data_IF_561881974485
#
_entry.id   IF_561881974485
#
_cell.length_a   1.000
_cell.length_b   1.000
_cell.length_c   1.000
_cell.angle_alpha   90.00
_cell.angle_beta   90.00
_cell.angle_gamma   90.00
#
_symmetry.space_group_name_H-M   'P 1'
#
loop_
_entity.id
_entity.type
_entity.pdbx_description
1 polymer ?
#
# COMPACT_ATOMS: atom_id res chain seq x y z
N UNK A 1 55.73 -37.84 -20.42
CA UNK A 1 55.17 -37.10 -19.28
C UNK A 1 54.50 -35.91 -19.31
N UNK A 2 54.99 -34.87 -19.78
CA UNK A 2 54.55 -33.16 -19.93
C UNK A 2 53.19 -33.39 -20.41
N UNK A 3 53.38 -34.19 -21.64
CA UNK A 3 51.26 -34.31 -22.47
C UNK A 3 50.48 -34.88 -21.44
N UNK A 4 50.97 -36.07 -20.73
CA UNK A 4 49.99 -36.75 -20.11
C UNK A 4 49.65 -36.17 -18.99
N UNK A 5 50.41 -35.18 -18.35
CA UNK A 5 50.01 -34.14 -16.92
C UNK A 5 49.26 -32.77 -17.69
N UNK A 6 48.93 -32.68 -18.86
CA UNK A 6 48.24 -31.78 -19.38
C UNK A 6 46.89 -32.23 -19.66
N UNK A 7 47.05 -33.32 -20.28
CA UNK A 7 45.77 -34.23 -20.95
C UNK A 7 44.48 -34.58 -19.32
N UNK A 8 45.16 -34.62 -18.78
CA UNK A 8 44.63 -35.37 -17.24
C UNK A 8 44.00 -33.74 -16.57
N UNK A 9 45.08 -32.37 -16.58
CA UNK A 9 44.43 -31.62 -16.04
C UNK A 9 43.56 -31.24 -16.90
N UNK A 10 42.85 -31.22 -17.99
CA UNK A 10 42.16 -30.67 -18.74
C UNK A 10 40.80 -31.16 -18.59
N UNK A 11 41.04 -32.92 -18.53
CA UNK A 11 40.25 -33.66 -17.91
C UNK A 11 39.10 -32.95 -16.53
N UNK A 12 40.17 -32.57 -15.52
CA UNK A 12 40.05 -32.43 -14.15
C UNK A 12 38.92 -30.65 -14.24
N UNK A 13 39.74 -30.35 -15.07
CA UNK A 13 39.06 -29.27 -15.31
C UNK A 13 37.57 -29.21 -16.11
N UNK A 14 37.68 -30.11 -17.14
CA UNK A 14 36.48 -30.51 -17.71
C UNK A 14 35.56 -30.97 -16.83
N UNK A 15 35.43 -32.52 -16.42
CA UNK A 15 34.91 -32.74 -15.53
C UNK A 15 34.20 -31.65 -13.92
N UNK A 16 34.74 -31.20 -13.85
CA UNK A 16 34.35 -30.05 -12.25
C UNK A 16 33.71 -28.46 -13.14
N UNK A 17 34.07 -28.31 -14.23
CA UNK A 17 32.91 -27.23 -14.81
C UNK A 17 31.29 -28.18 -15.02
N UNK A 18 30.96 -28.50 -14.85
CA UNK A 18 29.75 -29.19 -14.99
C UNK A 18 29.05 -29.09 -13.59
N UNK A 19 29.59 -29.41 -12.61
CA UNK A 19 29.16 -28.70 -11.27
C UNK A 19 29.49 -27.30 -10.28
N UNK A 20 30.42 -26.38 -11.50
CA UNK A 20 30.28 -24.83 -11.10
C UNK A 20 29.03 -24.68 -11.62
N UNK A 21 28.95 -24.90 -12.87
CA UNK A 21 27.97 -24.78 -13.34
C UNK A 21 26.89 -24.48 -13.19
N UNK A 22 26.44 -25.37 -12.30
CA UNK A 22 24.79 -25.89 -11.34
C UNK A 22 24.79 -25.20 -10.42
N UNK A 23 25.45 -23.75 -9.85
CA UNK A 23 25.71 -23.14 -9.02
C UNK A 23 25.34 -21.99 -8.87
N UNK A 24 25.48 -21.62 -10.64
CA UNK A 24 24.93 -20.51 -10.58
C UNK A 24 23.42 -20.10 -11.62
N UNK A 25 22.72 -21.84 -11.41
CA UNK A 25 21.73 -21.72 -11.58
C UNK A 25 20.37 -21.06 -10.72
N UNK A 26 20.36 -20.21 -10.15
CA UNK A 26 19.85 -19.24 -9.09
C UNK A 26 18.80 -20.06 -8.86
N UNK A 27 18.32 -19.87 -7.79
CA UNK A 27 16.46 -20.26 -7.31
C UNK A 27 15.60 -19.78 -7.66
N UNK A 28 15.35 -20.03 -9.17
CA UNK A 28 14.01 -19.91 -10.02
C UNK A 28 13.24 -21.13 -9.39
N UNK A 29 12.91 -21.17 -8.40
CA UNK A 29 11.46 -21.54 -8.21
C UNK A 29 10.31 -21.33 -9.29
N UNK A 30 9.66 -22.31 -9.43
CA UNK A 30 8.55 -21.93 -10.30
C UNK A 30 7.60 -21.18 -9.64
N UNK A 31 7.73 -20.19 -8.65
CA UNK A 31 6.54 -19.45 -8.31
C UNK A 31 6.03 -19.06 -9.28
N UNK A 32 5.09 -19.16 -9.91
CA UNK A 32 3.97 -18.97 -11.03
C UNK A 32 3.60 -17.20 -10.29
N UNK A 33 3.10 -16.20 -10.88
CA UNK A 33 3.34 -15.17 -10.70
C UNK A 33 2.34 -14.50 -9.47
N UNK A 34 3.16 -14.82 -8.35
CA UNK A 34 2.16 -14.68 -6.95
C UNK A 34 1.93 -13.27 -6.44
N UNK A 35 1.65 -12.34 -7.44
CA UNK A 35 1.96 -10.79 -7.11
C UNK A 35 2.97 -10.38 -6.27
N UNK A 36 2.87 -9.33 -6.33
CA UNK A 36 3.50 -8.25 -5.41
C UNK A 36 3.30 -6.96 -4.79
N UNK A 37 3.76 -7.19 -3.61
CA UNK A 37 3.73 -6.49 -2.81
C UNK A 37 4.39 -4.70 -3.58
N UNK A 38 3.74 -3.57 -3.11
CA UNK A 38 4.66 -2.36 -3.22
C UNK A 38 4.07 -0.85 -2.68
N UNK A 39 4.67 -0.33 -2.18
CA UNK A 39 4.48 0.87 -1.34
C UNK A 39 3.87 1.86 -2.18
N UNK A 40 2.63 2.11 -1.98
CA UNK A 40 2.24 3.31 -2.96
C UNK A 40 2.16 4.94 -2.05
N UNK A 41 1.94 4.97 -0.56
CA UNK A 41 2.33 5.76 0.11
C UNK A 41 2.94 5.74 1.20
N UNK A 42 3.91 6.20 1.90
CA UNK A 42 4.31 5.35 3.36
C UNK A 42 3.30 5.85 4.33
N UNK A 43 2.50 7.12 4.19
CA UNK A 43 1.70 7.41 4.84
C UNK A 43 0.29 8.56 4.57
N UNK A 44 -0.73 7.97 4.53
CA UNK A 44 -2.18 9.01 4.26
C UNK A 44 -2.54 10.10 5.27
N UNK A 45 -1.75 10.00 6.33
CA UNK A 45 -2.07 10.91 7.61
C UNK A 45 -3.47 10.26 8.56
N UNK A 46 -3.79 9.02 8.30
CA UNK A 46 -5.36 8.87 8.89
C UNK A 46 -5.26 6.98 8.89
N UNK A 47 -5.76 6.62 9.79
CA UNK A 47 -5.82 5.14 9.92
C UNK A 47 -7.73 4.74 9.22
N UNK A 48 -7.48 4.49 8.23
CA UNK A 48 -8.25 3.85 7.32
C UNK A 48 -9.03 2.74 7.96
N UNK A 49 -9.94 2.81 8.28
CA UNK A 49 -11.22 1.83 9.19
C UNK A 49 -11.81 1.18 7.90
N UNK A 50 -12.43 1.94 7.41
CA UNK A 50 -13.47 1.84 6.30
C UNK A 50 -12.81 2.42 5.04
N UNK A 51 -13.24 1.59 3.78
CA UNK A 51 -12.40 1.64 2.17
C UNK A 51 -13.04 1.72 1.49
N UNK A 52 -13.59 2.27 0.37
CA UNK A 52 -14.70 2.08 -1.06
C UNK A 52 -13.76 2.53 -2.37
N UNK A 53 -13.98 1.25 -3.28
CA UNK A 53 -13.43 1.58 -4.46
C UNK A 53 -14.40 2.67 -4.99
N UNK A 54 -14.23 3.42 -5.93
CA UNK A 54 -15.46 4.04 -6.51
C UNK A 54 -14.78 3.79 -8.29
N UNK A 55 -16.23 3.80 -9.04
CA UNK A 55 -16.44 3.71 -10.58
C UNK A 55 -15.08 4.47 -11.16
N UNK A 56 -14.23 5.32 -10.81
CA UNK A 56 -13.41 6.18 -11.69
C UNK A 56 -12.25 6.15 -11.02
N UNK A 57 -11.69 5.21 -10.67
CA UNK A 57 -10.61 4.40 -9.88
C UNK A 57 -9.89 5.52 -8.92
N UNK A 58 -10.89 5.72 -8.09
CA UNK A 58 -11.17 6.41 -6.68
C UNK A 58 -10.83 5.64 -5.69
N UNK A 59 -10.08 5.74 -4.58
CA UNK A 59 -10.50 5.39 -3.03
C UNK A 59 -10.76 6.49 -2.30
N UNK A 60 -12.38 6.10 -1.52
CA UNK A 60 -12.45 7.14 -0.38
C UNK A 60 -12.34 6.00 0.80
N UNK A 61 -11.53 7.03 1.75
CA UNK A 61 -10.98 6.27 2.95
C UNK A 61 -11.70 7.13 4.15
N UNK A 62 -11.87 5.97 5.40
CA UNK A 62 -12.68 6.87 6.25
C UNK A 62 -11.37 6.39 7.56
N UNK A 63 -11.35 7.15 8.71
CA UNK A 63 -11.14 6.92 10.33
C UNK A 63 -11.92 7.45 10.38
N UNK A 64 -12.17 7.01 11.88
CA UNK A 64 -13.29 7.84 13.29
C UNK A 64 -12.66 8.89 13.25
N UNK A 65 -13.15 9.55 14.31
CA UNK A 65 -12.96 11.25 14.91
C UNK A 65 -13.04 11.58 16.50
N UNK A 66 -13.19 10.35 17.27
CA UNK A 66 -12.77 10.42 18.33
C UNK A 66 -11.84 9.92 19.16
N UNK A 67 -10.80 9.39 18.14
CA UNK A 67 -9.23 9.33 19.30
C UNK A 67 -8.22 10.36 18.91
N UNK A 68 -8.39 11.19 18.76
CA UNK A 68 -7.76 12.48 18.26
C UNK A 68 -7.11 12.98 17.26
N UNK A 69 -6.14 13.84 16.61
CA UNK A 69 -5.94 14.78 15.64
C UNK A 69 -5.57 13.58 14.74
N UNK A 70 -5.85 13.72 13.17
CA UNK A 70 -4.62 12.93 12.16
C UNK A 70 -3.75 13.59 12.25
N UNK A 71 -3.07 13.02 11.19
CA UNK A 71 -1.53 13.91 10.76
C UNK A 71 -2.03 14.21 9.19
N UNK A 72 -3.58 14.75 8.90
CA UNK A 72 -3.93 14.91 7.45
C UNK A 72 -4.77 16.58 7.75
N UNK A 73 -3.87 17.43 7.66
CA UNK A 73 -4.94 18.96 8.15
C UNK A 73 -5.72 18.74 6.76
N UNK A 74 -7.30 19.63 7.81
CA UNK A 74 -7.89 20.10 7.01
C UNK A 74 -7.18 21.09 5.77
N UNK A 75 -7.77 21.88 4.70
CA UNK A 75 -7.73 22.50 3.54
C UNK A 75 -7.92 24.12 4.39
N UNK A 76 -7.82 25.46 3.83
CA UNK A 76 -8.25 26.61 4.13
C UNK A 76 -8.82 27.23 5.65
N UNK A 77 -8.15 26.00 6.76
CA UNK A 77 -8.47 26.46 8.24
C UNK A 77 -9.84 26.02 8.49
N UNK A 78 -10.69 25.07 7.79
CA UNK A 78 -11.57 24.20 8.03
C UNK A 78 -11.49 22.80 9.38
N UNK A 79 -12.09 23.36 10.36
CA UNK A 79 -12.46 22.79 11.46
C UNK A 79 -13.88 21.88 11.44
N UNK A 80 -14.04 20.84 11.93
CA UNK A 80 -14.97 20.21 12.52
C UNK A 80 -14.88 20.56 13.92
N UNK A 81 -16.27 21.22 14.80
CA UNK A 81 -16.84 21.51 15.78
C UNK A 81 -17.88 20.68 15.91
N UNK A 82 -17.27 19.90 17.21
CA UNK A 82 -18.65 18.90 18.02
C UNK A 82 -18.40 18.90 19.43
N UNK A 83 -19.40 19.61 20.26
CA UNK A 83 -19.00 19.82 21.62
C UNK A 83 -19.45 18.11 22.23
N UNK A 84 -19.41 17.33 21.60
CA UNK A 84 -19.97 15.61 21.75
C UNK A 84 -18.57 14.87 21.58
N UNK A 85 -17.75 15.30 20.98
CA UNK A 85 -16.84 14.63 20.55
C UNK A 85 -15.92 14.39 22.13
N UNK A 86 -15.21 13.17 22.10
CA UNK A 86 -14.33 12.57 22.82
C UNK A 86 -12.73 12.62 23.31
N UNK A 87 -12.50 13.20 21.74
CA UNK A 87 -10.95 13.74 21.84
C UNK A 87 -10.76 14.80 21.41
N UNK A 88 -11.50 16.12 20.79
CA UNK A 88 -11.71 16.72 20.04
C UNK A 88 -12.55 17.84 19.90
N UNK A 89 -13.07 18.45 20.93
CA UNK A 89 -14.58 19.38 19.95
C UNK A 89 -14.11 20.19 19.21
N UNK A 90 -13.20 20.54 18.95
CA UNK A 90 -12.65 21.09 17.82
C UNK A 90 -11.31 20.74 17.36
N UNK A 91 -11.83 20.57 15.40
CA UNK A 91 -10.47 19.13 15.29
C UNK A 91 -10.68 20.01 13.64
N UNK A 92 -9.43 20.10 13.22
CA UNK A 92 -8.57 21.03 12.14
C UNK A 92 -8.19 19.86 11.44
N UNK A 93 -8.30 18.82 11.79
CA UNK A 93 -7.60 17.77 10.45
C UNK A 93 -8.71 16.60 10.27
N UNK A 94 -8.49 16.15 9.23
CA UNK A 94 -9.40 15.03 8.07
C UNK A 94 -9.37 13.66 8.77
N UNK A 95 -10.56 13.45 8.72
CA UNK A 95 -10.92 11.50 9.30
C UNK A 95 -10.96 10.73 8.12
N UNK A 96 -11.02 11.65 6.71
CA UNK A 96 -11.37 11.01 5.58
C UNK A 96 -10.49 11.60 4.79
N UNK A 97 -10.58 10.57 3.48
CA UNK A 97 -9.56 11.28 2.20
C UNK A 97 -10.09 10.42 1.23
N UNK A 98 -10.01 11.03 -0.06
CA UNK A 98 -9.70 10.65 -1.64
C UNK A 98 -8.62 10.39 -1.96
N UNK A 99 -8.18 8.72 -2.49
CA UNK A 99 -7.19 8.53 -3.19
C UNK A 99 -7.64 8.18 -4.18
N UNK A 100 -6.24 8.98 -5.57
CA UNK A 100 -6.19 8.42 -6.72
C UNK A 100 -5.28 7.91 -7.02
N UNK A 101 -5.70 6.71 -8.05
CA UNK A 101 -5.10 5.67 -8.31
C UNK A 101 -4.13 6.11 -9.28
N UNK A 102 -4.44 6.82 -10.48
CA UNK A 102 -3.52 6.83 -11.74
C UNK A 102 -2.76 7.47 -10.79
N UNK A 103 -2.69 9.21 -10.03
CA UNK A 103 -1.76 9.37 -9.57
C UNK A 103 -0.91 9.46 -8.67
N UNK A 104 -1.54 8.23 -8.01
CA UNK A 104 -0.39 8.51 -6.72
C UNK A 104 -0.62 9.68 -5.77
N UNK A 105 -1.95 9.84 -5.79
CA UNK A 105 -2.48 11.09 -5.15
C UNK A 105 -3.48 11.12 -3.46
N UNK A 106 -3.64 11.99 -3.31
CA UNK A 106 -4.54 12.34 -1.99
C UNK A 106 -4.98 13.35 -1.98
N UNK A 107 -6.25 13.59 -1.54
CA UNK A 107 -6.79 14.82 -0.82
C UNK A 107 -7.63 15.00 0.45
N UNK A 108 -7.95 15.19 1.09
CA UNK A 108 -8.63 15.40 2.73
C UNK A 108 -10.19 15.61 2.26
N UNK A 109 -10.99 15.21 3.31
CA UNK A 109 -12.41 15.31 2.59
C UNK A 109 -12.40 15.73 4.53
N UNK A 110 -13.44 16.25 4.62
CA UNK A 110 -14.19 16.26 5.62
C UNK A 110 -15.23 15.67 6.00
N UNK A 111 -15.37 14.60 7.50
CA UNK A 111 -16.63 14.10 7.58
C UNK A 111 -17.05 15.00 8.88
N UNK A 112 -18.62 15.04 8.78
CA UNK A 112 -19.43 15.89 9.83
C UNK A 112 -19.71 14.93 11.24
N UNK A 113 -19.90 13.54 11.01
CA UNK A 113 -19.42 12.77 12.18
C UNK A 113 -19.07 11.56 12.11
N UNK A 114 -18.76 11.17 13.28
CA UNK A 114 -17.77 9.89 13.42
C UNK A 114 -18.25 8.45 12.76
N UNK A 115 -17.73 7.73 11.81
CA UNK A 115 -17.96 6.84 11.24
C UNK A 115 -17.57 5.84 11.19
N UNK A 116 -17.40 5.41 13.50
CA UNK A 116 -17.20 4.25 13.76
C UNK A 116 -18.17 3.27 13.63
N UNK A 117 -18.78 2.31 13.39
CA UNK A 117 -19.95 1.55 13.54
C UNK A 117 -20.43 1.73 12.35
N UNK A 118 -20.25 2.49 11.87
CA UNK A 118 -21.22 2.28 10.18
C UNK A 118 -20.58 1.30 9.23
N UNK A 119 -21.40 1.46 7.84
CA UNK A 119 -21.67 0.85 6.97
C UNK A 119 -22.11 1.66 5.76
N UNK A 120 -21.80 1.70 4.32
CA UNK A 120 -22.17 2.33 3.36
C UNK A 120 -21.54 0.91 2.00
N UNK A 121 -22.25 2.08 0.54
CA UNK A 121 -21.92 0.87 -0.29
C UNK A 121 -21.83 1.90 -1.13
N UNK A 122 -21.67 1.72 -3.27
CA UNK A 122 -21.68 2.33 -3.96
C UNK A 122 -22.55 1.80 -4.78
N UNK A 123 -24.07 3.18 -4.86
CA UNK A 123 -25.19 2.72 -5.43
C UNK A 123 -24.69 2.30 -6.82
N UNK A 124 -26.20 1.80 -7.94
CA UNK A 124 -26.26 1.34 -9.17
C UNK A 124 -26.14 2.87 -9.99
N UNK A 125 -26.14 4.21 -9.30
CA UNK A 125 -25.86 5.40 -10.28
C UNK A 125 -24.58 5.61 -10.11
N UNK A 126 -23.50 4.74 -9.02
CA UNK A 126 -22.22 5.40 -8.91
C UNK A 126 -21.93 6.35 -7.85
N UNK A 127 -22.80 6.75 -6.85
CA UNK A 127 -22.58 7.33 -6.00
C UNK A 127 -22.60 6.68 -4.66
N UNK A 128 -21.51 7.30 -3.86
CA UNK A 128 -21.17 6.37 -2.51
C UNK A 128 -22.32 6.85 -1.46
N UNK A 129 -22.82 6.08 -0.38
CA UNK A 129 -23.88 6.17 0.55
C UNK A 129 -23.61 5.18 1.48
#
# INVERSE_FOLDING_TARGET
MRMIATMILILFVLATFPCYFQLLVESQTPFGYLGQWQLLQASIGISAMHMQLLHNDKVIMFDRTDFGPSNLPLPYGHCRVDPYDKALTTDCTAHSLIYDITTNSFRPLMVQTDTWCSSASVLPNGIYG
#
